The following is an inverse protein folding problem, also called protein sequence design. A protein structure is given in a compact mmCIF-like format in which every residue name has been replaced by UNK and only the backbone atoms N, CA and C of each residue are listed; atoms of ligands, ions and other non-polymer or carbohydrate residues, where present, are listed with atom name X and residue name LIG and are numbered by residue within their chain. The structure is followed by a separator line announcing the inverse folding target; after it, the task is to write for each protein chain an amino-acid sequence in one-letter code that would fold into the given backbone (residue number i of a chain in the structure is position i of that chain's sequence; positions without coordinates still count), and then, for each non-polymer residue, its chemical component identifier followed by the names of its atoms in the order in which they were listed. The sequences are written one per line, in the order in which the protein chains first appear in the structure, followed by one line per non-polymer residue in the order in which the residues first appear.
data_IF_559562057308
#
_entry.id   IF_559562057308
#
_cell.length_a   1.000
_cell.length_b   1.000
_cell.length_c   1.000
_cell.angle_alpha   90.00
_cell.angle_beta   90.00
_cell.angle_gamma   90.00
#
_symmetry.space_group_name_H-M   'P 1'
#
loop_
_entity.id
_entity.type
_entity.pdbx_description
1 polymer ?
2 non-polymer ?
3 non-polymer ?
4 water ?
#
# COMPACT_ATOMS: atom_id res chain seq x y z
N UNK A 4 -21.74 8.02 -0.33
CA UNK A 4 -21.98 7.05 0.78
C UNK A 4 -20.71 6.85 1.62
N UNK A 5 -19.59 6.60 0.93
CA UNK A 5 -18.27 6.65 1.58
C UNK A 5 -17.64 8.01 1.26
N UNK A 6 -18.17 9.06 1.89
CA UNK A 6 -17.86 10.42 1.45
C UNK A 6 -16.45 10.95 1.77
N UNK A 7 -15.76 10.30 2.71
CA UNK A 7 -14.40 10.72 3.10
C UNK A 7 -13.34 10.39 2.06
N UNK A 8 -13.69 9.49 1.15
CA UNK A 8 -12.80 9.02 0.09
C UNK A 8 -12.38 10.14 -0.86
N UNK A 9 -13.28 11.10 -1.09
CA UNK A 9 -13.09 12.11 -2.11
C UNK A 9 -11.84 12.95 -2.01
N UNK A 10 -11.46 13.36 -0.80
CA UNK A 10 -10.30 14.22 -0.64
C UNK A 10 -8.99 13.48 -0.94
N UNK A 11 -8.89 12.25 -0.43
CA UNK A 11 -7.76 11.37 -0.71
C UNK A 11 -7.60 11.12 -2.21
N UNK A 12 -8.67 10.68 -2.87
CA UNK A 12 -8.67 10.49 -4.32
C UNK A 12 -8.23 11.74 -5.09
N UNK A 13 -8.64 12.92 -4.61
CA UNK A 13 -8.32 14.21 -5.22
C UNK A 13 -6.83 14.58 -5.11
N UNK A 14 -6.20 14.21 -4.00
CA UNK A 14 -4.76 14.42 -3.81
C UNK A 14 -3.96 13.44 -4.67
N UNK A 15 -4.45 12.20 -4.80
CA UNK A 15 -3.84 11.22 -5.69
C UNK A 15 -3.87 11.72 -7.12
N UNK A 16 -5.03 12.26 -7.52
CA UNK A 16 -5.27 12.77 -8.88
C UNK A 16 -4.37 13.95 -9.25
N UNK A 17 -3.99 14.75 -8.26
CA UNK A 17 -3.05 15.87 -8.48
C UNK A 17 -1.73 15.34 -8.99
N UNK A 18 -1.29 14.21 -8.42
CA UNK A 18 -0.02 13.60 -8.84
C UNK A 18 -0.19 12.86 -10.17
N UNK A 19 -1.30 12.14 -10.29
CA UNK A 19 -1.67 11.45 -11.53
C UNK A 19 -1.68 12.39 -12.74
N UNK A 20 -2.05 13.65 -12.53
CA UNK A 20 -2.21 14.59 -13.64
C UNK A 20 -0.94 15.35 -13.95
N UNK A 21 0.09 15.13 -13.14
CA UNK A 21 1.35 15.84 -13.29
C UNK A 21 2.30 15.09 -14.19
N UNK A 22 2.81 15.81 -15.20
CA UNK A 22 3.85 15.28 -16.07
C UNK A 22 5.01 16.28 -16.20
N UNK A 23 5.74 16.53 -15.09
CA UNK A 23 6.72 17.64 -15.07
C UNK A 23 7.92 17.42 -16.00
N UNK A 24 8.23 16.15 -16.29
CA UNK A 24 9.32 15.78 -17.19
C UNK A 24 8.82 15.58 -18.61
N UNK A 25 7.51 15.81 -18.82
CA UNK A 25 6.90 15.68 -20.14
C UNK A 25 7.20 14.28 -20.71
N UNK A 26 6.92 13.26 -19.89
CA UNK A 26 7.40 11.91 -20.18
C UNK A 26 6.31 10.97 -20.70
N UNK A 27 5.06 11.43 -20.72
CA UNK A 27 3.92 10.56 -21.07
C UNK A 27 4.14 9.68 -22.28
N UNK A 28 4.47 10.30 -23.43
CA UNK A 28 4.61 9.57 -24.68
C UNK A 28 5.85 8.66 -24.71
N UNK A 29 6.82 8.98 -23.85
CA UNK A 29 8.07 8.23 -23.75
C UNK A 29 7.92 6.99 -22.87
N UNK A 30 7.31 7.14 -21.70
CA UNK A 30 7.07 5.99 -20.82
C UNK A 30 6.11 4.94 -21.43
N UNK A 31 5.22 5.37 -22.34
CA UNK A 31 4.34 4.46 -23.06
C UNK A 31 5.07 3.47 -23.96
N UNK A 32 6.35 3.77 -24.25
CA UNK A 32 7.15 2.96 -25.17
C UNK A 32 7.91 1.86 -24.43
N UNK A 33 7.99 1.97 -23.11
CA UNK A 33 8.74 1.02 -22.29
C UNK A 33 8.26 -0.45 -22.39
N UNK A 34 6.93 -0.71 -22.32
CA UNK A 34 6.46 -2.09 -22.46
C UNK A 34 6.97 -2.84 -23.71
N UNK A 35 7.02 -2.16 -24.84
CA UNK A 35 7.57 -2.73 -26.08
C UNK A 35 9.03 -3.12 -25.90
N UNK A 36 9.79 -2.28 -25.20
CA UNK A 36 11.22 -2.53 -24.96
C UNK A 36 11.45 -3.67 -23.98
N UNK A 37 10.63 -3.72 -22.94
CA UNK A 37 10.61 -4.87 -22.01
C UNK A 37 10.29 -6.19 -22.68
N UNK A 38 9.33 -6.17 -23.60
CA UNK A 38 8.95 -7.35 -24.40
C UNK A 38 10.13 -7.85 -25.25
N UNK A 39 10.93 -6.92 -25.78
CA UNK A 39 12.13 -7.25 -26.55
C UNK A 39 13.36 -7.49 -25.68
N UNK A 40 13.22 -7.23 -24.39
CA UNK A 40 14.34 -7.36 -23.44
C UNK A 40 15.53 -6.49 -23.87
N UNK A 41 15.20 -5.29 -24.36
CA UNK A 41 16.13 -4.34 -24.92
C UNK A 41 16.66 -3.41 -23.83
N UNK A 42 17.72 -3.85 -23.15
CA UNK A 42 18.31 -3.10 -22.03
C UNK A 42 18.95 -1.78 -22.49
N UNK A 43 19.78 -1.81 -23.57
CA UNK A 43 20.29 -0.53 -24.08
C UNK A 43 19.18 0.43 -24.51
N UNK A 44 18.11 -0.09 -25.10
CA UNK A 44 16.97 0.72 -25.52
C UNK A 44 16.24 1.33 -24.34
N UNK A 45 16.07 0.54 -23.28
CA UNK A 45 15.45 0.99 -22.03
C UNK A 45 16.21 2.13 -21.37
N UNK A 46 17.54 1.98 -21.25
CA UNK A 46 18.41 3.04 -20.74
C UNK A 46 18.36 4.29 -21.64
N UNK A 47 18.43 4.09 -22.95
CA UNK A 47 18.37 5.20 -23.89
C UNK A 47 17.06 5.97 -23.83
N UNK A 48 15.97 5.26 -23.51
CA UNK A 48 14.66 5.90 -23.37
C UNK A 48 14.56 6.76 -22.11
N UNK A 49 15.09 6.25 -21.00
CA UNK A 49 15.14 7.01 -19.75
C UNK A 49 15.98 8.27 -19.91
N UNK A 50 17.14 8.14 -20.54
CA UNK A 50 18.05 9.26 -20.75
C UNK A 50 17.46 10.39 -21.60
N UNK A 51 16.35 10.11 -22.29
CA UNK A 51 15.60 11.11 -23.05
C UNK A 51 14.84 12.11 -22.18
N UNK A 52 14.48 11.72 -20.95
CA UNK A 52 13.76 12.63 -20.07
C UNK A 52 14.40 12.83 -18.69
N UNK A 53 15.33 11.96 -18.33
CA UNK A 53 15.99 12.04 -17.03
C UNK A 53 16.72 13.37 -16.88
N UNK A 54 16.42 14.11 -15.79
CA UNK A 54 17.15 15.38 -15.58
C UNK A 54 18.62 15.10 -15.29
N UNK A 55 19.53 15.82 -15.95
CA UNK A 55 20.95 15.56 -15.75
C UNK A 55 21.62 16.65 -14.93
N UNK A 56 20.93 17.78 -14.81
CA UNK A 56 21.53 18.96 -14.21
C UNK A 56 20.76 19.37 -12.96
N UNK A 57 19.97 18.44 -12.43
CA UNK A 57 19.18 18.69 -11.24
C UNK A 57 17.69 18.86 -11.50
N UNK A 58 16.95 19.08 -10.42
CA UNK A 58 15.50 19.26 -10.48
C UNK A 58 15.16 20.74 -10.49
N UNK A 59 14.22 21.16 -11.36
CA UNK A 59 13.73 22.54 -11.32
C UNK A 59 13.32 22.94 -9.91
N UNK A 60 13.72 24.15 -9.50
CA UNK A 60 13.53 24.60 -8.12
C UNK A 60 12.11 25.06 -7.81
N UNK A 61 11.25 25.14 -8.84
CA UNK A 61 9.85 25.50 -8.63
C UNK A 61 8.98 24.31 -8.24
N UNK A 62 9.56 23.10 -8.32
CA UNK A 62 8.88 21.87 -8.01
C UNK A 62 8.50 21.74 -6.54
N UNK A 63 7.42 20.99 -6.30
CA UNK A 63 7.02 20.63 -4.95
C UNK A 63 6.89 19.13 -4.87
N UNK A 64 6.18 18.66 -3.85
CA UNK A 64 5.96 17.22 -3.67
C UNK A 64 5.33 16.57 -4.90
N UNK A 65 4.27 17.19 -5.41
CA UNK A 65 3.48 16.68 -6.54
C UNK A 65 4.36 16.40 -7.76
N UNK A 66 5.18 17.38 -8.15
CA UNK A 66 6.03 17.21 -9.33
C UNK A 66 7.14 16.19 -9.09
N UNK A 67 7.76 16.26 -7.91
CA UNK A 67 8.80 15.30 -7.56
C UNK A 67 8.31 13.85 -7.53
N UNK A 68 7.08 13.64 -7.06
CA UNK A 68 6.54 12.28 -6.95
C UNK A 68 6.15 11.78 -8.34
N UNK A 69 5.60 12.68 -9.15
CA UNK A 69 5.32 12.42 -10.57
C UNK A 69 6.59 12.07 -11.36
N UNK A 70 7.67 12.78 -11.06
CA UNK A 70 8.98 12.51 -11.69
C UNK A 70 9.49 11.15 -11.27
N UNK A 71 9.34 10.81 -9.98
CA UNK A 71 9.74 9.51 -9.44
C UNK A 71 8.94 8.38 -10.06
N UNK A 72 7.65 8.61 -10.28
CA UNK A 72 6.80 7.64 -10.97
C UNK A 72 7.32 7.31 -12.37
N UNK A 73 7.68 8.34 -13.14
CA UNK A 73 8.08 8.15 -14.53
C UNK A 73 9.47 7.52 -14.70
N UNK A 74 10.42 7.97 -13.89
CA UNK A 74 11.73 7.33 -13.82
C UNK A 74 11.58 5.92 -13.22
N UNK A 75 10.74 5.80 -12.18
CA UNK A 75 10.50 4.54 -11.46
C UNK A 75 10.21 3.28 -12.27
N UNK A 76 9.32 3.35 -13.27
CA UNK A 76 9.04 2.19 -14.12
C UNK A 76 10.26 1.63 -14.87
N UNK A 77 11.29 2.46 -15.05
CA UNK A 77 12.55 2.03 -15.64
C UNK A 77 13.42 1.32 -14.61
N UNK A 78 13.21 1.62 -13.34
CA UNK A 78 13.96 1.00 -12.25
C UNK A 78 13.64 -0.49 -12.12
N UNK A 79 12.37 -0.81 -11.89
CA UNK A 79 11.93 -2.21 -11.83
C UNK A 79 12.17 -2.98 -13.13
N UNK A 80 12.11 -2.27 -14.25
CA UNK A 80 12.35 -2.84 -15.58
C UNK A 80 13.78 -3.33 -15.75
N UNK A 81 14.73 -2.46 -15.44
CA UNK A 81 16.14 -2.77 -15.60
C UNK A 81 16.56 -3.89 -14.68
N UNK A 82 16.10 -3.85 -13.44
CA UNK A 82 16.36 -4.94 -12.50
C UNK A 82 15.74 -6.26 -12.99
N UNK A 83 14.56 -6.18 -13.60
CA UNK A 83 13.89 -7.36 -14.17
C UNK A 83 14.77 -8.11 -15.20
N UNK A 84 15.55 -7.35 -15.96
CA UNK A 84 16.50 -7.93 -16.93
C UNK A 84 17.87 -8.25 -16.35
N UNK A 85 18.05 -8.05 -15.05
CA UNK A 85 19.27 -8.46 -14.35
C UNK A 85 20.30 -7.36 -14.06
N UNK A 86 19.87 -6.11 -14.12
CA UNK A 86 20.81 -4.98 -14.01
C UNK A 86 20.41 -3.99 -12.93
N UNK A 87 21.38 -3.61 -12.08
CA UNK A 87 21.14 -2.53 -11.14
C UNK A 87 21.06 -1.21 -11.92
N UNK A 88 19.89 -0.53 -11.88
CA UNK A 88 19.71 0.74 -12.61
C UNK A 88 20.79 1.77 -12.30
N UNK A 89 21.21 1.86 -11.04
CA UNK A 89 22.25 2.81 -10.61
C UNK A 89 23.64 2.48 -11.16
N UNK A 90 23.83 1.23 -11.58
CA UNK A 90 25.10 0.79 -12.16
C UNK A 90 25.12 0.98 -13.68
N UNK A 91 23.95 1.04 -14.30
CA UNK A 91 23.88 1.12 -15.76
C UNK A 91 23.40 2.46 -16.31
N UNK A 92 22.92 3.36 -15.44
CA UNK A 92 22.44 4.67 -15.87
C UNK A 92 23.28 5.79 -15.23
N UNK A 93 24.07 6.49 -16.06
CA UNK A 93 24.89 7.58 -15.56
C UNK A 93 24.02 8.69 -14.99
N UNK A 94 24.38 9.21 -13.82
CA UNK A 94 23.68 10.35 -13.23
C UNK A 94 22.31 10.05 -12.65
N UNK A 95 21.89 8.80 -12.66
CA UNK A 95 20.55 8.45 -12.18
C UNK A 95 20.42 8.49 -10.66
N UNK A 96 21.38 7.88 -9.97
CA UNK A 96 21.34 7.79 -8.50
C UNK A 96 21.22 9.14 -7.77
N UNK A 97 22.04 10.16 -8.15
CA UNK A 97 21.87 11.49 -7.58
C UNK A 97 20.45 12.04 -7.73
N UNK A 98 19.87 11.91 -8.93
CA UNK A 98 18.49 12.29 -9.21
C UNK A 98 17.49 11.59 -8.30
N UNK A 99 17.65 10.28 -8.15
CA UNK A 99 16.77 9.46 -7.29
C UNK A 99 16.82 9.90 -5.84
N UNK A 100 18.03 10.21 -5.37
CA UNK A 100 18.22 10.72 -3.99
C UNK A 100 17.63 12.12 -3.76
N UNK A 101 17.69 12.95 -4.81
CA UNK A 101 17.06 14.27 -4.80
C UNK A 101 15.53 14.21 -4.73
N UNK A 102 14.95 13.25 -5.45
CA UNK A 102 13.50 13.02 -5.43
C UNK A 102 13.00 12.38 -4.13
N UNK A 103 13.82 11.50 -3.56
CA UNK A 103 13.58 10.92 -2.23
C UNK A 103 13.56 11.99 -1.14
N UNK A 104 14.42 13.00 -1.29
CA UNK A 104 14.46 14.13 -0.38
C UNK A 104 13.23 15.03 -0.54
N UNK A 105 12.82 15.27 -1.78
CA UNK A 105 11.74 16.19 -2.09
C UNK A 105 10.37 15.64 -1.67
N UNK A 106 10.28 14.32 -1.56
CA UNK A 106 9.03 13.64 -1.27
C UNK A 106 9.02 12.94 0.09
N UNK A 107 10.19 12.83 0.73
CA UNK A 107 10.35 12.12 2.00
C UNK A 107 9.87 10.66 1.90
N UNK A 108 10.33 10.00 0.85
CA UNK A 108 9.99 8.62 0.52
C UNK A 108 11.27 7.93 -0.02
N UNK A 109 11.26 6.60 -0.23
CA UNK A 109 12.46 5.94 -0.77
C UNK A 109 12.93 6.49 -2.14
N UNK A 110 14.21 6.27 -2.51
CA UNK A 110 14.72 6.71 -3.82
C UNK A 110 14.42 5.74 -4.97
N UNK A 111 13.18 5.27 -5.03
CA UNK A 111 12.68 4.45 -6.12
C UNK A 111 11.17 4.55 -6.13
N UNK A 112 10.53 3.81 -7.04
CA UNK A 112 9.07 3.76 -7.11
C UNK A 112 8.46 2.83 -6.05
N UNK A 113 7.28 3.21 -5.60
CA UNK A 113 6.52 2.44 -4.61
C UNK A 113 5.15 2.18 -5.23
N UNK A 114 4.35 1.39 -4.52
CA UNK A 114 2.96 1.17 -4.85
C UNK A 114 2.21 2.48 -5.23
N UNK A 115 2.42 3.53 -4.45
CA UNK A 115 1.72 4.80 -4.64
C UNK A 115 1.97 5.37 -6.04
N UNK A 116 3.24 5.37 -6.46
CA UNK A 116 3.64 5.84 -7.79
C UNK A 116 2.99 5.05 -8.95
N UNK A 117 2.88 3.73 -8.78
CA UNK A 117 2.45 2.86 -9.89
C UNK A 117 0.94 2.69 -9.97
N UNK A 118 0.23 3.12 -8.94
CA UNK A 118 -1.23 2.95 -8.87
C UNK A 118 -1.98 4.27 -8.76
N UNK A 119 -2.13 4.81 -7.55
CA UNK A 119 -2.99 5.99 -7.36
C UNK A 119 -2.38 7.30 -7.90
N UNK A 120 -1.04 7.34 -8.02
CA UNK A 120 -0.34 8.50 -8.59
C UNK A 120 -0.09 8.38 -10.07
N UNK A 121 -0.62 7.31 -10.65
CA UNK A 121 -0.44 6.93 -12.03
C UNK A 121 -1.77 7.19 -12.73
N UNK A 122 -1.76 8.00 -13.82
CA UNK A 122 -3.01 8.31 -14.53
C UNK A 122 -3.67 7.08 -15.14
N UNK A 123 -5.00 7.14 -15.29
CA UNK A 123 -5.82 5.97 -15.61
C UNK A 123 -6.11 5.76 -17.09
N UNK A 124 -5.99 6.84 -17.85
CA UNK A 124 -6.33 6.81 -19.28
C UNK A 124 -5.36 5.92 -20.05
N UNK A 125 -5.88 5.27 -21.09
CA UNK A 125 -5.07 4.41 -21.93
C UNK A 125 -3.91 5.15 -22.62
N UNK A 126 -4.14 6.42 -23.00
CA UNK A 126 -3.09 7.23 -23.62
C UNK A 126 -2.11 7.84 -22.62
N UNK A 127 -2.20 7.45 -21.34
CA UNK A 127 -1.37 8.03 -20.29
C UNK A 127 -0.84 7.03 -19.26
N UNK A 128 -1.61 5.99 -18.95
CA UNK A 128 -1.21 5.08 -17.88
C UNK A 128 0.17 4.49 -18.13
N UNK A 129 1.05 4.66 -17.13
CA UNK A 129 2.38 4.03 -17.13
C UNK A 129 2.23 2.58 -16.68
N UNK A 130 3.09 1.72 -17.23
CA UNK A 130 3.08 0.29 -16.99
C UNK A 130 4.46 -0.32 -17.30
N UNK A 131 4.78 -1.45 -16.68
CA UNK A 131 6.01 -2.15 -16.99
C UNK A 131 5.80 -2.97 -18.27
N UNK A 132 4.70 -3.69 -18.33
CA UNK A 132 4.52 -4.77 -19.29
C UNK A 132 3.47 -4.43 -20.31
N UNK A 133 2.58 -3.50 -19.97
CA UNK A 133 1.44 -3.17 -20.82
C UNK A 133 0.39 -4.27 -20.94
N UNK A 134 0.51 -5.29 -20.09
CA UNK A 134 -0.45 -6.41 -20.08
C UNK A 134 -1.79 -6.04 -19.43
N UNK A 135 -2.90 -6.66 -19.90
CA UNK A 135 -4.22 -6.56 -19.27
C UNK A 135 -4.20 -6.91 -17.78
N UNK A 136 -3.46 -7.97 -17.42
CA UNK A 136 -3.32 -8.39 -16.01
C UNK A 136 -2.64 -7.35 -15.14
N UNK A 137 -1.68 -6.61 -15.71
CA UNK A 137 -1.09 -5.51 -14.99
C UNK A 137 -2.11 -4.38 -14.83
N UNK A 138 -2.83 -4.06 -15.90
CA UNK A 138 -3.89 -3.06 -15.81
C UNK A 138 -4.87 -3.40 -14.68
N UNK A 139 -5.34 -4.65 -14.67
CA UNK A 139 -6.19 -5.19 -13.60
C UNK A 139 -5.53 -5.10 -12.22
N UNK A 140 -4.24 -5.42 -12.15
CA UNK A 140 -3.49 -5.35 -10.91
C UNK A 140 -3.47 -3.95 -10.31
N UNK A 141 -3.22 -2.94 -11.15
CA UNK A 141 -3.20 -1.56 -10.67
C UNK A 141 -4.58 -1.12 -10.20
N UNK A 142 -5.61 -1.55 -10.93
CA UNK A 142 -6.97 -1.17 -10.61
C UNK A 142 -7.43 -1.78 -9.28
N UNK A 143 -6.99 -3.00 -8.99
CA UNK A 143 -7.34 -3.66 -7.72
C UNK A 143 -6.95 -2.79 -6.53
N UNK A 144 -5.81 -2.11 -6.62
CA UNK A 144 -5.36 -1.22 -5.57
C UNK A 144 -6.09 0.13 -5.58
N UNK A 145 -6.39 0.66 -6.77
CA UNK A 145 -7.15 1.93 -6.87
C UNK A 145 -8.54 1.82 -6.26
N UNK A 146 -9.08 0.60 -6.25
CA UNK A 146 -10.37 0.31 -5.64
C UNK A 146 -10.40 0.73 -4.16
N UNK A 147 -9.36 0.37 -3.42
CA UNK A 147 -9.41 0.40 -1.95
C UNK A 147 -8.49 1.41 -1.29
N UNK A 148 -7.50 1.92 -2.01
CA UNK A 148 -6.48 2.76 -1.37
C UNK A 148 -7.04 4.04 -0.69
N UNK A 149 -7.91 4.78 -1.38
CA UNK A 149 -8.49 6.00 -0.81
C UNK A 149 -9.42 5.71 0.37
N UNK A 150 -10.14 4.58 0.28
CA UNK A 150 -10.94 4.06 1.39
C UNK A 150 -10.09 3.60 2.57
N UNK A 151 -8.91 3.03 2.29
CA UNK A 151 -7.98 2.62 3.34
C UNK A 151 -7.43 3.79 4.15
N UNK A 152 -7.00 4.84 3.44
CA UNK A 152 -6.55 6.08 4.03
C UNK A 152 -7.62 6.74 4.91
N UNK A 153 -8.86 6.77 4.44
CA UNK A 153 -9.97 7.20 5.26
C UNK A 153 -10.15 6.30 6.48
N UNK A 154 -10.02 4.98 6.28
CA UNK A 154 -10.10 4.01 7.38
C UNK A 154 -9.05 4.23 8.48
N UNK A 155 -7.81 4.55 8.07
CA UNK A 155 -6.76 4.94 9.03
C UNK A 155 -7.22 6.12 9.88
N UNK A 156 -7.68 7.21 9.24
CA UNK A 156 -8.21 8.37 9.94
C UNK A 156 -9.32 8.01 10.93
N UNK A 157 -10.25 7.16 10.51
CA UNK A 157 -11.36 6.74 11.35
C UNK A 157 -10.88 5.92 12.56
N UNK A 158 -9.82 5.14 12.37
CA UNK A 158 -9.22 4.31 13.41
C UNK A 158 -8.55 5.13 14.52
N UNK A 159 -7.87 6.21 14.11
CA UNK A 159 -7.21 7.13 15.04
C UNK A 159 -8.26 7.90 15.87
N UNK A 160 -9.34 8.28 15.21
CA UNK A 160 -10.47 8.96 15.85
C UNK A 160 -11.21 8.06 16.83
N UNK A 161 -11.37 6.79 16.44
CA UNK A 161 -12.06 5.78 17.25
C UNK A 161 -11.31 5.45 18.53
N UNK A 162 -9.99 5.54 18.47
CA UNK A 162 -9.09 5.30 19.60
C UNK A 162 -9.49 6.13 20.84
N UNK A 163 -9.82 7.40 20.63
CA UNK A 163 -10.16 8.32 21.72
C UNK A 163 -11.66 8.31 22.08
N UNK A 164 -12.44 7.48 21.38
CA UNK A 164 -13.87 7.37 21.65
C UNK A 164 -14.13 6.27 22.70
N UNK A 165 -14.82 6.65 23.77
CA UNK A 165 -15.17 5.73 24.85
C UNK A 165 -16.20 4.70 24.37
N UNK A 166 -16.02 3.46 24.81
CA UNK A 166 -16.92 2.36 24.50
C UNK A 166 -18.31 2.59 25.07
N UNK A 167 -18.38 3.37 26.15
CA UNK A 167 -19.64 3.71 26.82
C UNK A 167 -20.52 4.61 25.97
N UNK A 168 -19.89 5.22 24.95
CA UNK A 168 -20.54 6.16 24.04
C UNK A 168 -21.18 5.42 22.87
N UNK A 169 -22.39 5.86 22.44
CA UNK A 169 -23.01 5.29 21.23
C UNK A 169 -22.21 5.58 19.95
N UNK A 170 -21.34 6.59 20.01
CA UNK A 170 -20.40 6.87 18.93
C UNK A 170 -19.50 5.68 18.59
N UNK A 171 -19.16 4.86 19.58
CA UNK A 171 -18.23 3.76 19.36
C UNK A 171 -18.76 2.79 18.31
N UNK A 172 -19.99 2.30 18.52
CA UNK A 172 -20.65 1.39 17.58
C UNK A 172 -20.84 2.03 16.20
N UNK A 173 -21.30 3.29 16.19
CA UNK A 173 -21.51 4.04 14.94
C UNK A 173 -20.21 4.18 14.14
N UNK A 174 -19.15 4.61 14.82
CA UNK A 174 -17.81 4.76 14.24
C UNK A 174 -17.22 3.43 13.77
N UNK A 175 -17.45 2.37 14.55
CA UNK A 175 -16.99 1.03 14.22
C UNK A 175 -17.67 0.51 12.96
N UNK A 176 -18.98 0.72 12.87
CA UNK A 176 -19.78 0.34 11.70
C UNK A 176 -19.36 1.08 10.44
N UNK A 177 -18.92 2.33 10.62
CA UNK A 177 -18.46 3.18 9.53
C UNK A 177 -17.06 2.77 9.07
N UNK A 178 -16.20 2.38 10.01
CA UNK A 178 -14.86 1.90 9.71
C UNK A 178 -14.93 0.58 8.92
N UNK A 179 -15.90 -0.25 9.27
CA UNK A 179 -16.16 -1.50 8.58
C UNK A 179 -16.44 -1.26 7.09
N UNK A 180 -17.32 -0.31 6.81
CA UNK A 180 -17.78 -0.01 5.44
C UNK A 180 -16.65 0.49 4.54
N UNK A 181 -15.69 1.20 5.12
CA UNK A 181 -14.48 1.62 4.38
C UNK A 181 -13.54 0.44 4.13
N UNK A 182 -13.38 -0.44 5.11
CA UNK A 182 -12.48 -1.59 4.98
C UNK A 182 -13.03 -2.67 4.02
N UNK A 183 -14.35 -2.68 3.84
CA UNK A 183 -14.99 -3.52 2.83
C UNK A 183 -14.40 -3.35 1.42
N UNK A 184 -13.87 -2.17 1.13
CA UNK A 184 -13.15 -1.97 -0.13
C UNK A 184 -11.92 -2.89 -0.31
N UNK A 185 -11.30 -3.32 0.79
CA UNK A 185 -10.18 -4.27 0.73
C UNK A 185 -10.64 -5.62 0.20
N UNK A 186 -11.88 -5.99 0.55
CA UNK A 186 -12.48 -7.25 0.11
C UNK A 186 -12.84 -7.10 -1.37
N UNK A 187 -13.37 -5.95 -1.74
CA UNK A 187 -13.69 -5.68 -3.15
C UNK A 187 -12.46 -5.82 -4.04
N UNK A 188 -11.32 -5.37 -3.54
CA UNK A 188 -10.02 -5.50 -4.21
C UNK A 188 -9.63 -6.94 -4.50
N UNK A 189 -9.82 -7.82 -3.52
CA UNK A 189 -9.47 -9.23 -3.65
C UNK A 189 -10.42 -9.94 -4.61
N UNK A 190 -11.72 -9.67 -4.45
CA UNK A 190 -12.73 -10.23 -5.35
C UNK A 190 -12.40 -9.82 -6.79
N UNK A 191 -12.02 -8.57 -6.99
CA UNK A 191 -11.64 -8.07 -8.30
C UNK A 191 -10.40 -8.77 -8.84
N UNK A 192 -9.38 -8.93 -7.98
CA UNK A 192 -8.15 -9.61 -8.37
C UNK A 192 -8.37 -11.08 -8.72
N UNK A 193 -9.12 -11.79 -7.89
CA UNK A 193 -9.38 -13.20 -8.13
C UNK A 193 -10.20 -13.40 -9.41
N UNK A 194 -11.02 -12.41 -9.76
CA UNK A 194 -11.81 -12.48 -10.98
C UNK A 194 -11.01 -12.13 -12.23
N UNK A 195 -10.19 -11.08 -12.14
CA UNK A 195 -9.58 -10.50 -13.34
C UNK A 195 -8.09 -10.79 -13.59
N UNK A 196 -7.33 -11.14 -12.55
CA UNK A 196 -5.89 -11.36 -12.68
C UNK A 196 -5.53 -12.85 -12.78
N UNK A 197 -4.85 -13.22 -13.87
CA UNK A 197 -4.28 -14.56 -14.01
C UNK A 197 -3.11 -14.75 -13.04
N UNK A 198 -3.21 -15.73 -12.12
CA UNK A 198 -2.11 -16.04 -11.20
C UNK A 198 -0.81 -16.37 -11.93
N UNK A 199 -0.92 -17.10 -13.03
CA UNK A 199 0.22 -17.48 -13.85
C UNK A 199 0.89 -16.28 -14.53
N UNK A 200 0.09 -15.34 -15.05
CA UNK A 200 0.65 -14.15 -15.68
C UNK A 200 1.28 -13.26 -14.61
N UNK A 201 0.63 -13.18 -13.45
CA UNK A 201 1.23 -12.42 -12.35
C UNK A 201 2.61 -12.96 -12.01
N UNK A 202 2.68 -14.24 -11.65
CA UNK A 202 3.94 -14.88 -11.28
C UNK A 202 5.00 -14.86 -12.40
N UNK A 203 4.61 -15.17 -13.63
CA UNK A 203 5.61 -15.29 -14.71
C UNK A 203 5.97 -13.96 -15.38
N UNK A 204 5.01 -13.06 -15.50
CA UNK A 204 5.19 -11.84 -16.30
C UNK A 204 5.26 -10.56 -15.48
N UNK A 205 4.60 -10.53 -14.32
CA UNK A 205 4.50 -9.28 -13.56
C UNK A 205 5.47 -9.24 -12.38
N UNK A 206 5.45 -10.30 -11.58
CA UNK A 206 6.31 -10.43 -10.40
C UNK A 206 7.83 -10.21 -10.64
N UNK A 207 8.39 -10.71 -11.77
CA UNK A 207 9.81 -10.41 -12.07
C UNK A 207 10.20 -8.93 -12.09
N UNK A 208 9.22 -8.04 -12.20
CA UNK A 208 9.45 -6.60 -12.26
C UNK A 208 9.50 -5.92 -10.88
N UNK A 209 9.25 -6.67 -9.80
CA UNK A 209 9.15 -6.05 -8.48
C UNK A 209 10.30 -6.39 -7.53
N UNK A 210 11.46 -6.70 -8.10
CA UNK A 210 12.64 -7.07 -7.30
C UNK A 210 13.28 -5.85 -6.62
N UNK A 211 14.08 -6.07 -5.55
CA UNK A 211 14.80 -4.95 -4.94
C UNK A 211 15.85 -4.29 -5.85
N UNK A 212 16.24 -3.07 -5.52
CA UNK A 212 17.38 -2.39 -6.15
C UNK A 212 18.24 -1.70 -5.09
N UNK A 213 19.55 -1.56 -5.39
CA UNK A 213 20.48 -0.83 -4.53
C UNK A 213 20.60 0.66 -4.92
N UNK A 214 20.31 1.53 -3.96
CA UNK A 214 20.51 2.96 -4.08
C UNK A 214 21.02 3.42 -2.74
N UNK A 215 22.07 4.23 -2.75
CA UNK A 215 22.61 4.82 -1.54
C UNK A 215 23.16 3.82 -0.53
N UNK A 216 23.67 2.70 -1.03
CA UNK A 216 24.31 1.71 -0.18
C UNK A 216 23.36 0.87 0.64
N UNK A 217 22.10 0.84 0.23
CA UNK A 217 21.14 -0.10 0.80
C UNK A 217 20.13 -0.59 -0.26
N UNK A 218 19.36 -1.60 0.11
CA UNK A 218 18.44 -2.25 -0.79
C UNK A 218 17.02 -1.75 -0.56
N UNK A 219 16.33 -1.44 -1.64
CA UNK A 219 14.95 -0.97 -1.57
C UNK A 219 14.03 -1.87 -2.34
N UNK A 220 13.05 -2.42 -1.62
CA UNK A 220 12.04 -3.33 -2.18
C UNK A 220 11.26 -2.65 -3.27
N UNK A 221 10.78 -3.45 -4.23
CA UNK A 221 9.94 -2.94 -5.31
C UNK A 221 8.48 -2.84 -4.96
N UNK A 222 7.67 -2.26 -5.87
CA UNK A 222 6.24 -2.01 -5.63
C UNK A 222 5.46 -3.28 -5.28
N UNK A 223 4.52 -3.15 -4.34
CA UNK A 223 3.66 -4.25 -3.93
C UNK A 223 2.51 -3.70 -3.11
N UNK A 224 1.33 -4.33 -3.20
CA UNK A 224 0.23 -3.91 -2.35
C UNK A 224 0.52 -4.15 -0.86
N UNK A 225 1.51 -5.01 -0.58
CA UNK A 225 2.11 -5.16 0.78
C UNK A 225 2.48 -3.80 1.38
N UNK A 226 2.78 -2.82 0.52
CA UNK A 226 3.14 -1.45 0.93
C UNK A 226 1.93 -0.58 1.29
N UNK A 227 0.72 -1.09 1.06
CA UNK A 227 -0.51 -0.42 1.52
C UNK A 227 -0.45 -0.27 3.04
N UNK A 228 -0.80 0.92 3.55
CA UNK A 228 -0.61 1.15 4.99
C UNK A 228 -1.70 0.54 5.87
N UNK A 229 -2.22 -0.62 5.45
CA UNK A 229 -3.13 -1.40 6.26
C UNK A 229 -2.45 -1.84 7.57
N UNK A 230 -1.15 -2.10 7.50
CA UNK A 230 -0.40 -2.53 8.68
C UNK A 230 -0.32 -1.45 9.75
N UNK A 231 -0.30 -0.19 9.32
CA UNK A 231 -0.35 0.94 10.24
C UNK A 231 -1.72 0.99 10.89
N UNK A 232 -2.78 0.97 10.09
CA UNK A 232 -4.14 0.90 10.61
C UNK A 232 -4.29 -0.20 11.69
N UNK A 233 -3.74 -1.39 11.43
CA UNK A 233 -3.87 -2.50 12.37
C UNK A 233 -2.88 -2.42 13.53
N UNK A 234 -1.79 -1.66 13.35
CA UNK A 234 -0.92 -1.25 14.46
C UNK A 234 -1.77 -0.57 15.53
N UNK A 235 -2.48 0.49 15.14
CA UNK A 235 -3.36 1.25 16.03
C UNK A 235 -4.51 0.39 16.53
N UNK A 236 -5.12 -0.38 15.63
CA UNK A 236 -6.30 -1.19 15.95
C UNK A 236 -6.04 -2.33 16.94
N UNK A 237 -5.02 -3.16 16.66
CA UNK A 237 -4.79 -4.36 17.47
C UNK A 237 -3.33 -4.77 17.76
N UNK A 238 -2.39 -4.29 16.96
CA UNK A 238 -1.05 -4.87 16.97
C UNK A 238 0.10 -4.11 17.62
N UNK A 239 -0.14 -2.89 18.05
CA UNK A 239 0.92 -2.03 18.58
C UNK A 239 1.70 -2.67 19.73
N UNK A 240 0.97 -3.35 20.63
CA UNK A 240 1.55 -3.98 21.81
C UNK A 240 1.93 -5.45 21.61
N UNK A 241 1.74 -5.98 20.40
CA UNK A 241 2.05 -7.38 20.10
C UNK A 241 3.52 -7.70 20.39
N UNK A 242 3.77 -8.86 20.99
CA UNK A 242 5.14 -9.30 21.24
C UNK A 242 5.66 -10.33 20.22
N UNK A 243 5.02 -10.35 19.05
CA UNK A 243 5.43 -11.22 17.95
C UNK A 243 6.51 -10.53 17.13
N UNK A 244 7.74 -11.01 17.28
CA UNK A 244 8.95 -10.49 16.63
C UNK A 244 8.83 -10.42 15.11
N UNK A 245 8.48 -11.55 14.49
CA UNK A 245 8.27 -11.65 13.06
C UNK A 245 7.28 -10.59 12.54
N UNK A 246 6.20 -10.38 13.29
CA UNK A 246 5.17 -9.39 12.93
C UNK A 246 5.69 -7.95 13.07
N UNK A 247 6.36 -7.67 14.19
CA UNK A 247 7.06 -6.40 14.40
C UNK A 247 8.05 -6.09 13.25
N UNK A 248 8.91 -7.04 12.94
CA UNK A 248 9.88 -6.92 11.85
C UNK A 248 9.20 -6.60 10.53
N UNK A 249 8.13 -7.33 10.23
CA UNK A 249 7.29 -7.11 9.05
C UNK A 249 6.81 -5.64 8.94
N UNK A 250 6.23 -5.12 10.02
CA UNK A 250 5.77 -3.73 10.02
C UNK A 250 6.92 -2.72 9.85
N UNK A 251 8.02 -2.94 10.56
CA UNK A 251 9.20 -2.08 10.44
C UNK A 251 9.87 -2.13 9.06
N UNK A 252 9.67 -3.23 8.34
CA UNK A 252 10.24 -3.41 7.00
C UNK A 252 9.57 -2.49 5.98
N UNK A 253 8.24 -2.35 6.05
CA UNK A 253 7.46 -1.60 5.06
C UNK A 253 7.17 -0.16 5.45
N UNK A 254 7.39 0.15 6.72
CA UNK A 254 7.29 1.51 7.25
C UNK A 254 7.90 2.64 6.38
N UNK A 255 9.15 2.49 5.87
CA UNK A 255 9.70 3.59 5.04
C UNK A 255 8.91 3.89 3.76
N UNK A 256 8.13 2.90 3.32
CA UNK A 256 7.43 2.92 2.03
C UNK A 256 6.05 3.56 2.05
N UNK A 257 5.54 3.90 3.24
CA UNK A 257 4.26 4.58 3.36
C UNK A 257 4.42 6.10 3.47
N UNK A 258 3.34 6.84 3.23
CA UNK A 258 3.35 8.28 3.45
C UNK A 258 3.85 8.65 4.84
N UNK A 259 4.66 9.73 4.92
CA UNK A 259 5.20 10.22 6.19
C UNK A 259 4.19 10.33 7.34
N UNK A 260 2.94 10.64 7.03
CA UNK A 260 1.88 10.81 8.05
C UNK A 260 1.66 9.49 8.78
N UNK A 261 1.68 8.40 8.01
CA UNK A 261 1.44 7.07 8.55
C UNK A 261 2.65 6.50 9.27
N UNK A 262 3.85 6.93 8.86
CA UNK A 262 5.05 6.64 9.66
C UNK A 262 4.95 7.34 11.00
N UNK A 263 4.37 8.54 10.99
CA UNK A 263 4.18 9.32 12.22
C UNK A 263 3.06 8.74 13.07
N UNK A 264 1.97 8.31 12.43
CA UNK A 264 0.88 7.61 13.11
C UNK A 264 1.43 6.38 13.82
N UNK A 265 2.25 5.61 13.11
CA UNK A 265 2.86 4.38 13.64
C UNK A 265 3.73 4.66 14.86
N UNK A 266 4.60 5.68 14.74
CA UNK A 266 5.48 6.12 15.84
C UNK A 266 4.69 6.51 17.09
N UNK A 267 3.57 7.21 16.87
CA UNK A 267 2.74 7.72 17.95
C UNK A 267 2.13 6.62 18.80
N UNK A 268 1.82 5.49 18.17
CA UNK A 268 1.04 4.44 18.81
C UNK A 268 1.84 3.25 19.31
N UNK A 269 3.11 3.16 18.92
CA UNK A 269 4.02 2.10 19.39
C UNK A 269 4.15 2.08 20.92
N UNK A 270 4.08 3.27 21.53
CA UNK A 270 4.24 3.40 22.99
C UNK A 270 2.97 3.19 23.79
N UNK A 271 1.84 3.07 23.10
CA UNK A 271 0.53 2.91 23.73
C UNK A 271 -0.03 1.50 23.53
N UNK A 272 -1.00 1.08 24.39
CA UNK A 272 -1.81 -0.09 24.06
C UNK A 272 -2.63 0.14 22.80
N UNK A 273 -2.97 -0.95 22.09
CA UNK A 273 -3.80 -0.87 20.91
C UNK A 273 -5.26 -0.55 21.25
N UNK A 274 -6.04 -0.14 20.25
CA UNK A 274 -7.46 0.15 20.41
C UNK A 274 -8.20 -1.01 21.09
N UNK A 275 -7.94 -2.22 20.61
CA UNK A 275 -8.55 -3.44 21.13
C UNK A 275 -8.25 -3.65 22.61
N UNK A 276 -7.01 -3.36 23.02
CA UNK A 276 -6.56 -3.52 24.40
C UNK A 276 -7.28 -2.56 25.36
N UNK A 277 -7.48 -1.33 24.91
CA UNK A 277 -8.20 -0.32 25.68
C UNK A 277 -9.70 -0.62 25.72
N UNK A 278 -10.26 -1.00 24.57
CA UNK A 278 -11.68 -1.30 24.47
C UNK A 278 -12.10 -2.46 25.37
N UNK A 279 -11.28 -3.52 25.39
CA UNK A 279 -11.56 -4.70 26.21
C UNK A 279 -11.38 -4.42 27.70
N UNK A 280 -10.32 -3.71 28.06
CA UNK A 280 -10.09 -3.24 29.44
C UNK A 280 -11.26 -2.41 29.96
N UNK A 281 -11.80 -1.56 29.10
CA UNK A 281 -12.95 -0.73 29.41
C UNK A 281 -14.22 -1.58 29.58
N UNK A 282 -14.38 -2.57 28.69
CA UNK A 282 -15.52 -3.48 28.73
C UNK A 282 -15.56 -4.32 30.01
N UNK A 283 -14.40 -4.75 30.49
CA UNK A 283 -14.34 -5.55 31.71
C UNK A 283 -14.53 -4.73 32.97
N UNK A 284 -14.27 -3.43 32.90
CA UNK A 284 -14.45 -2.54 34.05
C UNK A 284 -15.88 -2.05 34.20
N UNK A 285 -16.57 -1.86 33.08
CA UNK A 285 -17.92 -1.28 33.05
C UNK A 285 -19.02 -2.36 33.10
N UNK A 286 -18.79 -3.47 32.42
CA UNK A 286 -19.78 -4.53 32.30
C UNK A 286 -20.41 -4.58 30.92
N UNK A 287 -20.82 -5.78 30.51
CA UNK A 287 -21.43 -5.99 29.19
C UNK A 287 -22.96 -5.82 29.18
N UNK A 288 -23.54 -5.49 30.33
CA UNK A 288 -24.98 -5.23 30.38
C UNK A 288 -25.30 -3.79 30.04
N UNK A 289 -24.27 -2.95 30.00
CA UNK A 289 -24.36 -1.62 29.40
C UNK A 289 -24.54 -1.83 27.89
N UNK A 290 -25.68 -1.40 27.37
CA UNK A 290 -26.02 -1.60 25.95
C UNK A 290 -25.01 -1.01 24.97
N UNK A 291 -24.45 0.15 25.33
CA UNK A 291 -23.45 0.81 24.52
C UNK A 291 -22.12 0.03 24.48
N UNK A 292 -21.82 -0.68 25.57
CA UNK A 292 -20.67 -1.57 25.64
C UNK A 292 -20.88 -2.80 24.73
N UNK A 293 -22.08 -3.39 24.80
CA UNK A 293 -22.46 -4.54 23.96
C UNK A 293 -22.45 -4.20 22.48
N UNK A 294 -23.09 -3.08 22.13
CA UNK A 294 -23.15 -2.62 20.74
C UNK A 294 -21.78 -2.23 20.22
N UNK A 295 -20.97 -1.63 21.10
CA UNK A 295 -19.60 -1.23 20.76
C UNK A 295 -18.74 -2.43 20.38
N UNK A 296 -18.79 -3.46 21.22
CA UNK A 296 -18.01 -4.69 21.00
C UNK A 296 -18.51 -5.49 19.80
N UNK A 297 -19.84 -5.56 19.63
CA UNK A 297 -20.45 -6.24 18.50
C UNK A 297 -20.00 -5.62 17.16
N UNK A 298 -20.02 -4.29 17.10
CA UNK A 298 -19.63 -3.55 15.91
C UNK A 298 -18.12 -3.67 15.64
N UNK A 299 -17.34 -3.73 16.72
CA UNK A 299 -15.89 -3.89 16.64
C UNK A 299 -15.52 -5.28 16.08
N UNK A 300 -16.28 -6.29 16.48
CA UNK A 300 -16.13 -7.64 15.95
C UNK A 300 -16.32 -7.70 14.43
N UNK A 301 -17.28 -6.92 13.92
CA UNK A 301 -17.54 -6.83 12.47
C UNK A 301 -16.39 -6.18 11.71
N UNK A 302 -15.65 -5.29 12.40
CA UNK A 302 -14.42 -4.69 11.86
C UNK A 302 -13.37 -5.79 11.64
N UNK A 303 -13.20 -6.66 12.64
CA UNK A 303 -12.31 -7.82 12.52
C UNK A 303 -12.81 -8.84 11.51
N UNK A 304 -14.13 -8.94 11.35
CA UNK A 304 -14.72 -9.84 10.38
C UNK A 304 -14.41 -9.45 8.93
N UNK A 305 -14.40 -8.14 8.65
CA UNK A 305 -14.13 -7.65 7.30
C UNK A 305 -12.63 -7.72 6.95
N UNK A 306 -11.77 -7.45 7.93
CA UNK A 306 -10.32 -7.65 7.78
C UNK A 306 -10.02 -9.09 7.41
N UNK A 307 -10.73 -10.04 8.02
CA UNK A 307 -10.57 -11.45 7.70
C UNK A 307 -11.14 -11.82 6.33
N UNK A 308 -12.19 -11.13 5.92
CA UNK A 308 -12.78 -11.33 4.58
C UNK A 308 -11.86 -10.83 3.47
N UNK A 309 -10.93 -9.95 3.82
CA UNK A 309 -9.83 -9.60 2.94
C UNK A 309 -8.70 -10.63 3.05
N UNK A 310 -8.25 -10.89 4.28
CA UNK A 310 -6.98 -11.57 4.54
C UNK A 310 -6.98 -13.06 4.19
N UNK A 311 -8.07 -13.76 4.47
CA UNK A 311 -8.18 -15.20 4.17
C UNK A 311 -8.25 -15.52 2.66
N UNK A 312 -9.14 -14.85 1.90
CA UNK A 312 -9.18 -14.97 0.44
C UNK A 312 -7.88 -14.54 -0.24
N UNK A 313 -7.23 -13.51 0.32
CA UNK A 313 -5.94 -13.03 -0.20
C UNK A 313 -4.83 -14.06 -0.08
N UNK A 314 -4.86 -14.86 0.99
CA UNK A 314 -3.90 -15.94 1.17
C UNK A 314 -4.06 -17.00 0.08
N UNK A 315 -5.30 -17.42 -0.18
CA UNK A 315 -5.59 -18.38 -1.25
C UNK A 315 -5.07 -17.86 -2.58
N UNK A 316 -5.32 -16.58 -2.84
CA UNK A 316 -4.90 -15.89 -4.06
C UNK A 316 -3.40 -15.92 -4.25
N UNK A 317 -2.65 -15.65 -3.18
CA UNK A 317 -1.19 -15.63 -3.22
C UNK A 317 -0.64 -17.04 -3.40
N UNK A 318 -1.23 -18.01 -2.71
CA UNK A 318 -0.83 -19.40 -2.84
C UNK A 318 -1.13 -19.99 -4.21
N UNK A 319 -2.26 -19.59 -4.82
CA UNK A 319 -2.59 -19.99 -6.20
C UNK A 319 -1.54 -19.50 -7.19
N UNK A 320 -1.09 -18.26 -7.03
CA UNK A 320 -0.03 -17.70 -7.87
C UNK A 320 1.31 -18.38 -7.63
N UNK A 321 1.68 -18.53 -6.36
CA UNK A 321 2.94 -19.18 -5.99
C UNK A 321 2.87 -20.71 -6.15
N UNK A 322 1.70 -21.22 -6.52
CA UNK A 322 1.54 -22.59 -7.00
C UNK A 322 2.02 -22.67 -8.47
N UNK A 323 2.04 -21.51 -9.14
CA UNK A 323 2.63 -21.35 -10.47
C UNK A 323 4.15 -21.17 -10.32
N UNK A 336 3.82 -19.17 -1.16
CA UNK A 336 3.79 -17.77 -0.70
C UNK A 336 4.59 -17.61 0.61
N UNK A 337 5.30 -16.47 0.76
CA UNK A 337 5.92 -16.10 2.05
C UNK A 337 5.03 -16.43 3.24
N UNK A 338 5.61 -17.06 4.25
CA UNK A 338 4.87 -17.66 5.36
C UNK A 338 4.28 -16.63 6.33
N UNK A 339 4.76 -15.40 6.26
CA UNK A 339 4.24 -14.33 7.10
C UNK A 339 2.74 -14.10 6.88
N UNK A 340 2.27 -14.36 5.66
CA UNK A 340 0.85 -14.27 5.34
C UNK A 340 0.01 -15.15 6.27
N UNK A 341 0.40 -16.42 6.40
CA UNK A 341 -0.27 -17.36 7.30
C UNK A 341 -0.23 -16.92 8.75
N UNK A 342 0.91 -16.38 9.18
CA UNK A 342 1.11 -15.92 10.57
C UNK A 342 0.25 -14.71 10.91
N UNK A 343 0.16 -13.78 9.98
CA UNK A 343 -0.65 -12.58 10.17
C UNK A 343 -2.14 -12.93 10.23
N UNK A 344 -2.57 -13.83 9.34
CA UNK A 344 -3.93 -14.36 9.37
C UNK A 344 -4.26 -14.98 10.73
N UNK A 345 -3.32 -15.75 11.27
CA UNK A 345 -3.49 -16.42 12.59
C UNK A 345 -3.63 -15.40 13.72
N UNK A 346 -2.79 -14.35 13.68
CA UNK A 346 -2.85 -13.24 14.63
C UNK A 346 -4.19 -12.52 14.62
N UNK A 347 -4.70 -12.25 13.42
CA UNK A 347 -5.95 -11.54 13.23
C UNK A 347 -7.12 -12.32 13.80
N UNK A 348 -7.14 -13.63 13.54
CA UNK A 348 -8.11 -14.55 14.14
C UNK A 348 -8.08 -14.51 15.66
N UNK A 349 -6.88 -14.43 16.23
CA UNK A 349 -6.72 -14.34 17.68
C UNK A 349 -7.31 -13.06 18.23
N UNK A 350 -7.05 -11.94 17.56
CA UNK A 350 -7.65 -10.65 17.92
C UNK A 350 -9.18 -10.70 17.84
N UNK A 351 -9.73 -11.21 16.74
CA UNK A 351 -11.18 -11.38 16.61
C UNK A 351 -11.76 -12.24 17.76
N UNK A 352 -11.08 -13.35 18.07
CA UNK A 352 -11.45 -14.25 19.16
C UNK A 352 -11.53 -13.54 20.51
N UNK A 353 -10.56 -12.68 20.79
CA UNK A 353 -10.57 -11.87 22.01
C UNK A 353 -11.83 -11.00 22.10
N UNK A 354 -12.18 -10.33 21.01
CA UNK A 354 -13.42 -9.53 20.92
C UNK A 354 -14.66 -10.42 21.10
N UNK A 355 -14.64 -11.62 20.51
CA UNK A 355 -15.72 -12.61 20.69
C UNK A 355 -15.87 -13.06 22.15
N UNK A 356 -14.76 -13.36 22.80
CA UNK A 356 -14.73 -13.78 24.21
C UNK A 356 -15.23 -12.68 25.14
N UNK A 357 -15.10 -11.41 24.71
CA UNK A 357 -15.62 -10.28 25.47
C UNK A 357 -17.16 -10.31 25.58
N UNK A 358 -17.80 -11.00 24.64
CA UNK A 358 -19.27 -11.09 24.58
C UNK A 358 -19.84 -12.48 24.89
N UNK A 359 -19.01 -13.53 24.82
CA UNK A 359 -19.49 -14.90 25.09
C UNK A 359 -19.58 -15.17 26.59
X LIG B 1 1.07 -9.31 1.10
X LIG B 1 0.68 -12.01 -2.92
X LIG B 1 -2.90 -9.22 -4.63
X LIG B 1 -2.70 -6.58 -0.56
X LIG B 1 1.35 -10.26 0.13
X LIG B 1 2.47 -11.18 0.09
X LIG B 1 2.34 -11.92 -1.02
X LIG B 1 1.15 -11.50 -1.73
X LIG B 1 3.29 -13.05 -1.51
X LIG B 1 3.61 -11.32 1.13
X LIG B 1 4.54 -10.12 1.13
X LIG B 1 5.63 -10.27 0.10
X LIG B 1 5.40 -9.90 -1.08
X LIG B 1 6.74 -10.76 0.45
X LIG B 1 -0.29 -11.49 -3.74
X LIG B 1 -0.63 -11.97 -5.06
X LIG B 1 -1.62 -11.20 -5.55
X LIG B 1 -1.94 -10.21 -4.55
X LIG B 1 0.07 -13.16 -5.74
X LIG B 1 -2.34 -11.31 -6.93
X LIG B 1 -2.28 -12.40 -7.71
X LIG B 1 -3.18 -8.27 -3.67
X LIG B 1 -4.24 -7.29 -3.71
X LIG B 1 -4.18 -6.56 -2.59
X LIG B 1 -3.08 -7.06 -1.79
X LIG B 1 -5.24 -7.13 -4.87
X LIG B 1 -5.10 -5.38 -2.17
X LIG B 1 -5.44 -4.43 -3.04
X LIG B 1 -1.72 -7.07 0.29
X LIG B 1 -1.47 -6.62 1.64
X LIG B 1 -0.30 -7.47 2.15
X LIG B 1 0.05 -8.35 1.07
X LIG B 1 -2.23 -5.50 2.38
X LIG B 1 0.34 -7.38 3.55
X LIG B 1 -0.07 -8.62 4.36
X LIG B 1 -1.51 -8.58 4.83
X LIG B 1 -2.08 -7.49 5.06
X LIG B 1 -2.09 -9.69 4.99
X LIG B 1 0.57 -10.48 -1.00
X LIG B 1 -1.11 -10.42 -3.46
X LIG B 1 -2.50 -8.11 -2.48
X LIG B 1 -0.81 -8.08 -0.01
X LIG B 1 -0.97 -9.25 -1.75
X LIG C 1 2.65 -6.86 -2.40
X LIG C 1 2.73 -7.86 -3.11
X LIG C 1 3.82 -8.28 -3.50
X LIG C 1 1.46 -8.57 -3.53
X LIG C 1 0.30 -7.92 -2.92
X LIG C 1 1.33 -8.67 -5.06
X LIG C 1 1.70 -7.39 -5.83
X LIG C 1 2.91 -7.08 -6.33
X LIG C 1 2.86 -5.89 -6.94
X LIG C 1 1.62 -5.42 -6.84
X LIG C 1 0.85 -6.34 -6.14
X LIG C 1 -0.50 -6.10 -5.90
X LIG C 1 -1.06 -4.91 -6.37
X LIG C 1 -0.28 -3.97 -7.08
X LIG C 1 1.07 -4.24 -7.30
X LIG C 1 2.10 -3.14 -8.17
#
# INVERSE_FOLDING_TARGET
MERTLDRVGVFAATHAAVAASDPLQARALVLQLPGLNRNKDVPGIVGLLREFLPVRGLPSGWGFVEAAAAMRDIGFFLGSLKRHGHEPAEVVPGLEPVLLDLARATNLPPRETLLHVTVWNPTAADAQRSYTGLPDEAHLLESVRISMAALEAAIALTVELFDVSLRSPEFAQRSDELEAYLQKMVESIVYAYRFISPQVFYDELRPFYEPIRVGGQSYLGPGAVEMPLFVLEHVLWGSQSDDQTYREFKETYLPYVLPAYRAVYARFSGEPALIDRALDEARAVGTRDEHVRAGLTALERVFKVLLRFRAPHLKLAERAYEVGQSGPEIGSGGYAPSMLGELLTLTYAARSRVRAALDES
HEM CHA CHB CHC CHD C1A C2A C3A C4A CMA CAA CBA CGA O1A O2A C1B C2B C3B C4B CMB CAB CBB C1C C2C C3C C4C CMC CAC CBC C1D C2D C3D C4D CMD CAD CBD CGD O1D O2D NA NB NC ND FE
CTE O C OXT CA N CB CG CD1 NE1 CE2 CD2 CE3 CZ3 CH2 CZ2 CL
#
